data_IF_700074588899
#
_entry.id   IF_700074588899
#
_cell.length_a   1.000
_cell.length_b   1.000
_cell.length_c   1.000
_cell.angle_alpha   90.00
_cell.angle_beta   90.00
_cell.angle_gamma   90.00
#
_symmetry.space_group_name_H-M   'P 1'
#
loop_
_entity.id
_entity.type
_entity.pdbx_description
1 polymer ?
#
# COMPACT_ATOMS: atom_id res chain seq x y z
N UNK A 1 11.09 -50.68 -13.58
CA UNK A 1 11.68 -49.58 -14.78
C UNK A 1 11.37 -48.51 -13.62
N UNK A 2 12.38 -47.84 -13.69
CA UNK A 2 12.84 -46.69 -13.12
C UNK A 2 12.70 -45.74 -13.67
N UNK A 3 11.56 -44.44 -13.52
CA UNK A 3 11.60 -43.34 -14.52
C UNK A 3 12.40 -42.28 -13.94
N UNK A 4 13.14 -41.59 -14.05
CA UNK A 4 13.92 -40.36 -13.69
C UNK A 4 12.82 -39.51 -13.41
N UNK A 5 12.33 -38.78 -11.95
CA UNK A 5 11.59 -37.80 -11.73
C UNK A 5 12.54 -36.67 -12.42
N UNK A 6 11.86 -36.31 -13.98
CA UNK A 6 12.65 -34.68 -13.74
C UNK A 6 12.70 -33.73 -13.09
N UNK A 7 13.57 -33.70 -12.56
CA UNK A 7 13.82 -32.19 -11.62
C UNK A 7 13.21 -31.01 -12.68
N UNK A 8 12.05 -30.13 -11.90
CA UNK A 8 11.97 -29.40 -12.32
C UNK A 8 13.24 -27.80 -12.65
N UNK A 9 13.71 -28.02 -13.56
CA UNK A 9 14.13 -27.19 -14.01
C UNK A 9 13.84 -25.62 -13.75
N UNK A 10 14.24 -25.13 -12.66
CA UNK A 10 14.04 -23.56 -12.57
C UNK A 10 14.37 -22.77 -13.48
N UNK A 11 13.54 -22.15 -14.56
CA UNK A 11 13.58 -21.43 -15.92
C UNK A 11 14.02 -20.37 -15.53
N UNK A 12 14.91 -19.57 -15.49
CA UNK A 12 14.86 -17.87 -15.01
C UNK A 12 15.26 -17.33 -16.92
N UNK A 13 13.97 -16.30 -17.06
CA UNK A 13 13.89 -15.47 -18.18
C UNK A 13 14.57 -14.13 -17.67
N UNK A 14 15.67 -13.56 -16.98
CA UNK A 14 15.56 -12.48 -16.50
C UNK A 14 15.32 -11.67 -17.79
N UNK A 15 15.85 -11.32 -18.76
CA UNK A 15 15.46 -10.50 -19.89
C UNK A 15 14.11 -10.23 -20.29
N UNK A 16 13.30 -11.17 -19.65
CA UNK A 16 11.54 -10.63 -19.71
C UNK A 16 10.79 -10.30 -18.77
N UNK A 17 11.97 -10.13 -17.96
CA UNK A 17 11.77 -9.44 -16.36
C UNK A 17 10.51 -10.69 -15.67
N UNK A 18 10.76 -11.41 -15.92
CA UNK A 18 9.63 -12.34 -14.91
C UNK A 18 10.50 -12.99 -13.50
N UNK A 19 10.21 -12.62 -12.54
CA UNK A 19 10.46 -13.57 -11.41
C UNK A 19 9.53 -14.57 -10.99
N UNK A 20 10.27 -15.28 -10.15
CA UNK A 20 9.49 -16.31 -9.16
C UNK A 20 8.95 -16.01 -8.41
N UNK A 21 7.95 -15.93 -7.61
CA UNK A 21 7.55 -14.85 -6.03
C UNK A 21 8.82 -15.59 -4.84
N UNK A 22 9.30 -16.78 -4.80
CA UNK A 22 10.10 -16.83 -3.96
C UNK A 22 11.31 -16.14 -3.67
N UNK A 23 11.78 -15.38 -4.94
CA UNK A 23 12.93 -14.60 -4.70
C UNK A 23 12.82 -13.40 -4.12
N UNK A 24 11.49 -12.91 -3.52
CA UNK A 24 11.15 -11.79 -2.46
C UNK A 24 10.59 -12.34 -0.89
N UNK A 25 11.56 -13.67 0.08
CA UNK A 25 11.32 -14.07 1.02
C UNK A 25 10.37 -15.30 0.62
N UNK A 26 10.41 -16.22 1.92
CA UNK A 26 9.97 -17.58 1.97
C UNK A 26 10.43 -17.92 3.02
N UNK A 27 9.28 -18.18 4.02
CA UNK A 27 8.92 -18.33 5.68
C UNK A 27 8.26 -19.84 5.46
N UNK A 28 8.78 -20.64 6.51
CA UNK A 28 7.98 -21.98 6.50
C UNK A 28 7.99 -22.30 8.07
N UNK A 29 6.68 -22.32 8.78
CA UNK A 29 6.54 -22.50 9.86
C UNK A 29 5.69 -24.00 10.47
N UNK A 30 5.67 -24.94 11.43
CA UNK A 30 4.68 -26.05 11.76
C UNK A 30 3.74 -25.01 12.87
N UNK A 31 2.36 -25.57 12.66
CA UNK A 31 1.13 -25.35 14.04
C UNK A 31 0.95 -26.54 13.91
N UNK A 32 1.54 -26.38 15.44
CA UNK A 32 1.03 -27.06 16.21
C UNK A 32 -0.38 -26.82 16.63
N UNK A 33 -1.35 -27.45 16.57
CA UNK A 33 -2.66 -27.07 17.00
C UNK A 33 -3.20 -27.75 18.14
N UNK A 34 -1.99 -28.19 19.16
CA UNK A 34 -2.49 -27.93 20.55
C UNK A 34 -1.67 -27.48 20.97
N UNK A 35 -1.15 -26.66 20.54
CA UNK A 35 -0.03 -25.30 21.68
C UNK A 35 0.26 -24.52 19.97
N UNK A 36 -1.21 -23.22 19.98
CA UNK A 36 -0.84 -22.40 18.92
C UNK A 36 0.17 -20.81 19.09
N UNK A 37 0.31 -20.55 20.22
CA UNK A 37 0.89 -19.69 20.97
C UNK A 37 2.02 -19.46 20.24
N UNK A 38 2.94 -20.62 19.59
CA UNK A 38 4.36 -20.17 19.10
C UNK A 38 4.18 -19.95 17.64
N UNK A 39 3.11 -20.31 17.21
CA UNK A 39 2.71 -20.31 15.40
C UNK A 39 2.49 -18.99 15.67
N UNK A 40 1.63 -17.95 16.42
CA UNK A 40 0.95 -16.95 16.27
C UNK A 40 2.32 -15.86 16.63
N UNK A 41 3.05 -16.22 17.35
CA UNK A 41 4.23 -14.90 17.36
C UNK A 41 4.87 -15.36 16.36
N UNK A 42 5.79 -16.00 15.70
CA UNK A 42 6.62 -16.25 14.74
C UNK A 42 5.50 -15.14 13.49
N UNK A 43 4.32 -16.10 13.16
CA UNK A 43 3.56 -15.17 12.61
C UNK A 43 3.44 -13.46 12.65
N UNK A 44 3.08 -13.11 13.35
CA UNK A 44 3.55 -11.81 13.64
C UNK A 44 4.40 -10.86 13.73
N UNK A 45 5.73 -11.62 13.89
CA UNK A 45 6.59 -11.57 13.79
C UNK A 45 7.32 -11.14 12.14
N UNK A 46 7.24 -12.03 11.58
CA UNK A 46 7.39 -12.30 10.47
C UNK A 46 6.41 -10.99 9.45
N UNK A 47 4.95 -10.91 9.28
CA UNK A 47 4.34 -9.79 9.59
C UNK A 47 4.67 -8.51 9.59
N UNK A 48 5.16 -8.05 10.77
CA UNK A 48 5.83 -7.00 11.44
C UNK A 48 7.09 -6.71 10.48
N UNK A 49 8.05 -7.75 10.07
CA UNK A 49 8.85 -7.90 9.51
C UNK A 49 8.53 -6.91 7.86
N UNK A 50 7.86 -8.17 7.20
CA UNK A 50 7.28 -7.75 6.33
C UNK A 50 6.93 -5.84 5.94
N UNK A 51 6.07 -5.65 7.20
CA UNK A 51 5.62 -4.17 7.07
C UNK A 51 6.22 -3.16 7.35
N UNK A 52 7.55 -3.79 7.86
CA UNK A 52 8.66 -2.27 8.29
C UNK A 52 9.33 -2.15 7.02
N UNK A 53 9.22 -3.21 6.25
CA UNK A 53 10.33 -3.22 4.50
C UNK A 53 9.39 -3.98 3.73
N UNK A 54 8.91 -4.19 2.77
CA UNK A 54 8.53 -4.97 1.86
C UNK A 54 9.55 -5.27 1.11
N UNK A 55 9.92 -6.79 0.99
CA UNK A 55 10.75 -7.55 0.89
C UNK A 55 10.79 -7.71 -0.97
N UNK A 56 9.78 -7.34 -1.76
CA UNK A 56 9.47 -7.48 -2.77
C UNK A 56 9.90 -5.91 -4.00
N UNK A 57 9.21 -5.02 -2.72
CA UNK A 57 9.97 -3.70 -3.31
C UNK A 57 11.16 -3.74 -3.05
N UNK A 58 12.14 -4.03 -1.64
CA UNK A 58 13.13 -3.95 -1.72
C UNK A 58 14.15 -4.72 -2.42
N UNK A 59 13.58 -5.76 -3.39
CA UNK A 59 14.67 -6.43 -4.58
C UNK A 59 14.33 -5.27 -5.56
N UNK A 60 14.02 -4.51 -5.92
CA UNK A 60 13.63 -3.41 -7.01
C UNK A 60 14.04 -2.39 -6.42
N UNK A 61 14.69 -2.36 -5.28
CA UNK A 61 15.52 -0.98 -5.27
C UNK A 61 14.35 -0.04 -4.35
N UNK A 62 12.82 -0.54 -3.95
CA UNK A 62 12.07 0.17 -3.12
C UNK A 62 11.84 0.17 -2.50
N UNK A 63 12.02 1.37 -0.89
CA UNK A 63 12.05 0.60 0.17
C UNK A 63 10.36 1.53 0.61
N UNK A 64 9.71 0.29 1.42
CA UNK A 64 8.12 0.81 2.08
C UNK A 64 7.53 -0.21 2.50
N UNK A 65 6.20 -0.07 3.06
CA UNK A 65 5.78 -0.67 3.63
C UNK A 65 5.17 -2.17 3.04
N UNK A 66 5.37 -2.68 3.37
CA UNK A 66 4.34 -4.70 2.98
C UNK A 66 3.24 -5.18 3.01
N UNK A 67 2.40 -5.16 2.46
CA UNK A 67 1.03 -5.78 3.02
C UNK A 67 0.61 -6.58 3.83
N UNK A 68 1.96 -7.52 4.25
CA UNK A 68 1.94 -8.49 4.90
C UNK A 68 2.26 -10.32 3.93
N UNK A 69 1.77 -11.16 4.44
CA UNK A 69 2.23 -12.43 4.04
C UNK A 69 0.82 -13.63 3.38
N UNK A 70 1.40 -14.05 2.18
CA UNK A 70 0.44 -15.00 1.96
C UNK A 70 0.87 -16.32 2.08
N UNK A 71 0.15 -17.08 3.03
CA UNK A 71 0.69 -18.39 4.00
C UNK A 71 0.28 -19.77 3.05
N UNK A 72 0.82 -21.15 2.55
CA UNK A 72 0.55 -21.71 1.85
C UNK A 72 0.26 -23.22 2.75
N UNK A 73 -0.67 -24.26 2.72
CA UNK A 73 -0.43 -25.73 3.28
C UNK A 73 0.78 -26.40 2.18
N UNK A 74 1.64 -26.73 2.88
CA UNK A 74 3.11 -27.51 2.54
C UNK A 74 2.56 -28.74 1.79
N UNK A 75 2.22 -29.45 2.39
CA UNK A 75 1.64 -31.34 2.35
C UNK A 75 0.88 -31.31 1.30
N UNK A 76 0.02 -29.98 1.33
CA UNK A 76 -1.46 -30.58 0.54
C UNK A 76 -1.97 -29.36 0.13
N UNK A 77 -0.97 -29.09 -1.27
CA UNK A 77 -0.84 -27.74 -2.31
C UNK A 77 -2.89 -27.58 -2.75
N UNK A 78 -3.22 -26.47 -2.09
CA UNK A 78 -4.79 -26.74 -2.06
C UNK A 78 -5.15 -24.66 -1.48
N UNK A 79 -5.76 -24.14 -2.05
CA UNK A 79 -6.37 -22.45 -2.12
C UNK A 79 -7.00 -22.86 -0.93
N UNK A 80 -7.80 -23.93 -0.48
CA UNK A 80 -8.78 -24.03 0.63
C UNK A 80 -7.66 -23.87 2.46
N UNK A 81 -6.81 -23.94 2.31
CA UNK A 81 -5.84 -23.60 3.06
C UNK A 81 -5.16 -22.66 3.29
N UNK A 82 -5.08 -21.59 2.41
CA UNK A 82 -4.48 -20.17 2.31
C UNK A 82 -5.10 -19.39 3.17
N UNK A 83 -4.45 -18.83 3.63
CA UNK A 83 -4.45 -17.18 4.71
C UNK A 83 -4.00 -16.29 4.44
N UNK A 84 -3.85 -14.95 4.55
CA UNK A 84 -2.92 -13.57 4.33
C UNK A 84 -3.27 -13.45 5.54
N UNK A 85 -1.80 -13.09 6.23
CA UNK A 85 -1.97 -11.95 7.64
C UNK A 85 -1.14 -10.93 7.08
N UNK A 86 -2.21 -9.39 7.92
CA UNK A 86 -1.87 -8.61 7.14
C UNK A 86 -0.97 -7.85 8.61
N UNK A 87 -0.30 -6.56 8.57
CA UNK A 87 -0.62 -5.88 9.63
C UNK A 87 -1.78 -5.59 10.47
N UNK A 88 -1.58 -5.67 11.88
CA UNK A 88 -2.79 -4.96 12.47
C UNK A 88 -3.09 -3.26 12.19
N UNK A 89 -4.63 -3.87 11.71
CA UNK A 89 -5.22 -2.47 11.07
C UNK A 89 -4.82 -1.20 12.37
N UNK A 90 -4.36 0.44 11.81
CA UNK A 90 -4.13 1.45 12.53
C UNK A 90 -5.60 1.60 13.49
N UNK A 91 -4.40 1.64 14.75
CA UNK A 91 -5.54 1.72 15.83
C UNK A 91 -6.37 2.60 15.69
N UNK A 92 -7.38 2.97 16.29
CA UNK A 92 -8.33 4.26 17.05
C UNK A 92 -7.50 5.60 16.76
N UNK A 93 -6.63 5.55 17.51
CA UNK A 93 -6.15 6.65 17.81
C UNK A 93 -4.39 6.92 17.40
N UNK A 94 -4.36 6.47 16.22
CA UNK A 94 -3.63 6.55 14.58
C UNK A 94 -4.38 7.36 13.47
N UNK A 95 -5.72 6.41 13.74
CA UNK A 95 -6.63 6.66 12.57
C UNK A 95 -7.28 8.46 13.17
N UNK A 96 -7.36 8.68 14.67
CA UNK A 96 -8.11 9.93 14.76
C UNK A 96 -6.63 10.73 14.66
N UNK A 97 -5.59 10.63 14.64
CA UNK A 97 -4.40 12.11 14.75
C UNK A 97 -4.07 12.06 12.97
N UNK A 98 -4.46 10.71 12.53
CA UNK A 98 -3.95 10.99 10.74
C UNK A 98 -5.64 11.83 10.26
N UNK A 99 -6.63 11.88 10.94
CA UNK A 99 -8.45 12.38 10.34
C UNK A 99 -7.65 14.00 10.75
N UNK A 100 -7.30 14.46 12.01
CA UNK A 100 -7.07 15.45 12.75
C UNK A 100 -6.16 16.40 11.58
N UNK A 101 -5.09 15.69 11.23
CA UNK A 101 -4.03 16.28 10.33
C UNK A 101 -4.49 16.33 9.18
N UNK A 102 -4.98 15.60 8.38
CA UNK A 102 -5.80 16.01 7.05
C UNK A 102 -6.92 16.90 6.86
N UNK A 103 -7.48 17.20 8.03
CA UNK A 103 -8.17 17.97 8.02
C UNK A 103 -7.84 19.97 8.49
N UNK A 104 -7.21 19.50 9.24
CA UNK A 104 -5.93 21.04 9.24
C UNK A 104 -5.38 21.04 8.39
N UNK A 105 -4.42 20.53 7.13
CA UNK A 105 -3.86 20.43 6.39
C UNK A 105 -4.61 20.62 5.03
N UNK A 106 -5.63 19.58 5.02
CA UNK A 106 -5.95 19.60 3.41
C UNK A 106 -7.12 20.28 3.19
N UNK A 107 -6.82 21.82 3.62
CA UNK A 107 -7.95 22.59 3.20
C UNK A 107 -8.77 22.72 2.04
N UNK A 108 -9.63 23.20 1.55
CA UNK A 108 -10.32 23.86 0.54
C UNK A 108 -9.88 24.74 -0.39
N UNK A 109 -8.88 25.36 0.35
CA UNK A 109 -7.75 26.79 0.26
C UNK A 109 -7.02 25.79 -1.03
N UNK A 110 -6.38 25.00 -0.21
CA UNK A 110 -5.16 23.77 -1.30
C UNK A 110 -5.71 22.90 -2.13
N UNK A 111 -6.94 22.73 -2.24
CA UNK A 111 -7.68 22.05 -3.31
C UNK A 111 -8.06 22.49 -4.06
N UNK A 112 -8.72 24.06 -3.75
CA UNK A 112 -8.60 24.74 -5.23
C UNK A 112 -8.04 25.56 -6.15
N UNK A 113 -6.24 25.42 -5.09
CA UNK A 113 -5.34 25.25 -5.99
C UNK A 113 -4.86 24.44 -6.66
N UNK A 114 -5.07 23.25 -6.73
CA UNK A 114 -5.18 22.36 -7.32
C UNK A 114 -5.87 22.20 -8.94
N UNK A 115 -6.84 22.91 -8.78
CA UNK A 115 -7.96 23.19 -9.88
C UNK A 115 -6.45 23.99 -10.65
N UNK A 116 -6.46 25.43 -9.82
CA UNK A 116 -5.97 26.29 -10.83
C UNK A 116 -4.32 25.57 -11.26
N UNK A 117 -3.84 24.86 -11.01
CA UNK A 117 -2.59 24.52 -11.66
C UNK A 117 -3.08 22.64 -12.54
N UNK A 118 -4.29 22.39 -12.45
CA UNK A 118 -4.22 21.80 -13.87
C UNK A 118 -5.09 22.62 -15.11
N UNK A 119 -5.68 23.81 -15.00
CA UNK A 119 -6.23 24.67 -15.75
C UNK A 119 -5.20 25.09 -16.54
N UNK A 120 -3.73 25.81 -16.16
CA UNK A 120 -2.33 25.78 -15.80
C UNK A 120 -1.88 25.01 -16.86
N UNK A 121 -2.11 23.96 -16.83
CA UNK A 121 -1.35 23.03 -17.74
C UNK A 121 -2.37 22.37 -18.18
N UNK A 122 -3.31 23.12 -19.15
CA UNK A 122 -4.40 22.47 -20.06
C UNK A 122 -5.05 20.98 -19.53
N UNK A 123 -5.15 20.66 -18.48
CA UNK A 123 -5.51 19.36 -18.44
C UNK A 123 -7.30 20.04 -18.28
N UNK A 124 -8.26 19.09 -18.51
CA UNK A 124 -10.21 19.28 -18.47
C UNK A 124 -10.14 19.06 -16.95
N UNK A 125 -11.11 19.21 -16.45
CA UNK A 125 -11.44 19.03 -14.88
C UNK A 125 -12.56 17.58 -15.01
N UNK A 126 -11.80 16.73 -15.18
CA UNK A 126 -12.54 15.53 -15.63
C UNK A 126 -12.25 14.08 -14.64
N UNK A 127 -13.35 13.19 -14.73
CA UNK A 127 -12.60 12.07 -14.36
C UNK A 127 -11.05 11.25 -14.24
N UNK A 128 -10.86 11.48 -15.42
CA UNK A 128 -9.68 11.16 -15.59
C UNK A 128 -8.15 12.42 -15.37
N UNK A 129 -8.65 13.16 -15.32
CA UNK A 129 -7.71 14.55 -14.02
C UNK A 129 -7.62 14.10 -12.90
N UNK A 130 -8.54 12.68 -12.19
CA UNK A 130 -8.68 12.57 -11.02
C UNK A 130 -7.04 12.18 -10.19
N UNK A 131 -6.44 11.71 -10.56
CA UNK A 131 -5.39 11.03 -10.64
C UNK A 131 -4.14 11.75 -10.38
N UNK A 132 -4.27 12.69 -11.39
CA UNK A 132 -3.33 14.09 -11.57
C UNK A 132 -3.61 14.36 -10.66
N UNK A 133 -4.38 15.26 -10.13
CA UNK A 133 -5.16 16.16 -8.96
C UNK A 133 -4.79 15.19 -8.09
N UNK A 134 -4.88 14.44 -7.38
CA UNK A 134 -4.62 14.20 -5.96
C UNK A 134 -3.20 13.77 -6.11
N UNK A 135 -2.38 13.09 -6.88
CA UNK A 135 -0.84 13.17 -6.79
C UNK A 135 -0.42 14.63 -6.39
N UNK A 136 -0.70 15.73 -7.38
CA UNK A 136 -0.35 17.22 -6.94
C UNK A 136 -0.88 17.32 -5.84
N UNK A 137 -1.70 17.11 -4.71
CA UNK A 137 -1.90 17.75 -3.85
C UNK A 137 -1.23 16.67 -2.76
N UNK A 138 -0.99 15.34 -2.54
CA UNK A 138 -0.16 14.49 -2.21
C UNK A 138 1.16 15.06 -1.95
N UNK A 139 1.41 15.70 -3.17
CA UNK A 139 3.06 16.01 -3.39
C UNK A 139 3.04 17.49 -2.45
N UNK A 140 2.22 18.56 -2.62
CA UNK A 140 2.08 19.47 -2.01
C UNK A 140 1.98 19.66 -0.94
N UNK A 141 0.93 18.29 0.39
CA UNK A 141 1.25 18.17 1.30
C UNK A 141 2.62 17.48 1.67
N UNK A 142 3.38 16.80 0.89
CA UNK A 142 4.74 16.60 1.44
C UNK A 142 5.64 17.10 1.51
N UNK A 143 5.55 18.62 0.80
CA UNK A 143 6.44 19.43 0.83
C UNK A 143 6.31 20.49 1.81
N UNK A 144 5.40 20.99 2.15
CA UNK A 144 4.70 21.80 3.33
C UNK A 144 4.40 21.22 4.50
N UNK A 145 4.25 20.38 4.31
CA UNK A 145 3.90 19.44 5.96
C UNK A 145 4.93 18.00 6.37
N UNK A 146 5.58 17.65 5.50
CA UNK A 146 6.90 16.82 5.49
C UNK A 146 7.51 16.93 7.46
N UNK A 147 7.87 17.88 7.42
CA UNK A 147 8.17 18.00 8.92
C UNK A 147 7.15 17.66 10.03
N UNK A 148 6.22 18.31 9.78
CA UNK A 148 5.37 18.40 10.68
C UNK A 148 4.56 16.60 11.05
N UNK A 149 4.55 15.86 9.94
CA UNK A 149 4.40 14.66 9.83
C UNK A 149 5.29 13.85 10.51
N UNK A 150 6.56 14.32 10.57
CA UNK A 150 7.81 13.66 11.43
C UNK A 150 8.08 13.85 12.89
N UNK A 151 7.34 14.89 13.02
CA UNK A 151 6.92 15.33 14.31
C UNK A 151 6.42 15.09 14.95
N UNK A 152 5.60 14.43 14.48
CA UNK A 152 4.00 13.75 15.07
C UNK A 152 4.03 12.22 14.73
N UNK A 153 5.39 11.55 14.54
CA UNK A 153 5.13 9.81 14.57
C UNK A 153 4.76 9.53 13.11
N UNK A 154 3.80 10.26 12.21
CA UNK A 154 2.96 10.09 11.30
C UNK A 154 3.74 9.05 10.34
N UNK A 155 3.20 8.08 10.09
CA UNK A 155 3.67 7.20 8.98
C UNK A 155 2.82 7.99 7.71
N UNK A 156 3.59 8.86 6.80
CA UNK A 156 4.35 9.33 5.64
C UNK A 156 2.92 8.54 4.73
N UNK A 157 3.26 7.07 4.37
CA UNK A 157 2.38 6.37 3.42
C UNK A 157 0.45 6.20 3.82
N UNK A 158 0.53 6.19 5.08
CA UNK A 158 -1.08 5.99 5.60
C UNK A 158 -1.42 7.32 5.31
N UNK A 159 -0.80 8.58 5.89
CA UNK A 159 -1.36 9.83 5.85
C UNK A 159 -1.62 10.38 4.26
N UNK A 160 -0.43 9.81 3.53
CA UNK A 160 -1.26 10.62 1.96
C UNK A 160 -1.97 9.53 1.46
N UNK A 161 -2.36 7.96 1.98
CA UNK A 161 -3.48 7.50 1.82
C UNK A 161 -4.93 8.06 2.18
N UNK A 162 -4.94 9.22 3.54
CA UNK A 162 -6.28 9.49 3.75
C UNK A 162 -5.97 10.76 2.97
N UNK A 163 -5.26 11.77 2.82
CA UNK A 163 -5.17 13.02 1.66
C UNK A 163 -5.36 12.14 0.33
N UNK A 164 -5.13 11.00 -0.37
CA UNK A 164 -5.51 10.92 -1.21
C UNK A 164 -7.33 10.72 -1.76
N UNK A 165 -8.09 10.23 -0.35
CA UNK A 165 -9.26 10.00 -0.19
C UNK A 165 -10.00 11.46 0.16
N UNK A 166 -9.52 12.18 0.37
CA UNK A 166 -9.83 13.03 1.20
C UNK A 166 -10.13 14.04 -0.24
N UNK A 167 -8.90 14.49 -0.96
CA UNK A 167 -8.88 15.04 -2.30
C UNK A 167 -9.53 14.30 -3.52
N UNK A 168 -9.88 13.16 -3.61
CA UNK A 168 -10.50 12.58 -4.52
C UNK A 168 -12.24 12.69 -4.35
N UNK A 169 -12.66 12.68 -3.30
CA UNK A 169 -13.64 12.78 -2.59
C UNK A 169 -14.39 14.28 -3.38
N UNK A 170 -13.64 15.38 -2.56
CA UNK A 170 -13.75 16.80 -2.96
C UNK A 170 -13.78 17.03 -4.68
N UNK A 171 -12.95 16.46 -5.03
CA UNK A 171 -12.60 16.44 -6.69
C UNK A 171 -13.98 16.15 -7.35
N UNK A 172 -14.17 15.07 -6.95
CA UNK A 172 -15.41 13.83 -7.62
C UNK A 172 -16.69 15.35 -7.49
N UNK A 173 -16.85 15.81 -6.00
CA UNK A 173 -17.75 16.75 -6.15
C UNK A 173 -17.91 18.45 -6.67
N UNK A 174 -16.69 18.92 -7.00
CA UNK A 174 -16.48 19.84 -7.81
C UNK A 174 -16.49 19.06 -9.31
N UNK A 175 -16.47 17.98 -9.88
CA UNK A 175 -16.60 18.13 -11.19
C UNK A 175 -18.33 17.52 -11.49
N UNK A 176 -18.89 17.51 -10.37
CA UNK A 176 -20.32 17.27 -10.53
C UNK A 176 -21.02 18.71 -10.14
N UNK A 177 -20.58 19.62 -9.79
CA UNK A 177 -21.06 20.87 -9.68
C UNK A 177 -21.18 21.58 -11.19
N UNK A 178 -19.92 21.45 -12.03
CA UNK A 178 -19.44 22.01 -12.65
C UNK A 178 -20.31 21.97 -13.97
N UNK A 179 -20.60 19.87 -14.04
CA UNK A 179 -21.47 19.42 -14.95
C UNK A 179 -23.14 19.96 -15.29
N UNK A 180 -23.40 20.71 -14.13
CA UNK A 180 -24.87 20.62 -14.02
C UNK A 180 -25.03 21.90 -14.31
N UNK A 181 -24.09 23.14 -14.68
CA UNK A 181 -24.17 24.70 -14.80
C UNK A 181 -23.87 24.91 -15.93
N UNK A 182 -23.28 23.21 -17.31
CA UNK A 182 -23.56 23.33 -18.63
C UNK A 182 -24.63 22.80 -19.37
#
# INVERSE_FOLDING_TARGET
MDRPVVGSRRRLIPDARIFHIHRFGTWMIEIDFTSTENAQVELERITAAVEAECPAGKHFGVSGIGEGVVWTYVPYPSSRFWFKLQPAGIGPEEVASIEAFVDMYVSNGRLSQGLTILAERGIECNVQATGIFVQWVQGDVVKEEGDTMAANDLHVKRVLAAVANKARDWFKRAIAVEARDD
#
